data_IF_643676009290
#
_entry.id   IF_643676009290
#
_cell.length_a   1.000
_cell.length_b   1.000
_cell.length_c   1.000
_cell.angle_alpha   90.00
_cell.angle_beta   90.00
_cell.angle_gamma   90.00
#
_symmetry.space_group_name_H-M   'P 1'
#
loop_
_entity.id
_entity.type
_entity.pdbx_description
1 polymer ?
#
# COMPACT_ATOMS: atom_id res chain seq x y z
N UNK A 1 16.83 -73.86 37.61
CA UNK A 1 18.18 -73.86 37.49
C UNK A 1 18.08 -72.74 36.11
N UNK A 2 18.88 -71.84 35.94
CA UNK A 2 18.91 -70.42 34.85
C UNK A 2 17.48 -69.43 35.84
N UNK A 3 18.28 -68.55 36.44
CA UNK A 3 18.88 -67.44 36.13
C UNK A 3 18.86 -66.50 35.42
N UNK A 4 17.54 -65.47 35.45
CA UNK A 4 17.47 -64.17 35.54
C UNK A 4 18.57 -63.50 34.27
N UNK A 5 17.91 -62.93 32.88
CA UNK A 5 18.92 -61.96 32.55
C UNK A 5 17.71 -60.64 33.45
N UNK A 6 18.60 -59.53 33.34
CA UNK A 6 18.53 -58.77 33.88
C UNK A 6 17.74 -57.62 32.48
N UNK A 7 16.62 -58.00 31.88
CA UNK A 7 16.20 -57.28 30.62
C UNK A 7 16.04 -55.57 30.95
N UNK A 8 16.44 -55.20 32.40
CA UNK A 8 17.49 -53.86 32.22
C UNK A 8 18.24 -53.57 32.28
N UNK A 9 19.52 -54.40 31.88
CA UNK A 9 20.60 -54.30 31.52
C UNK A 9 20.77 -55.06 30.53
N UNK A 10 19.96 -55.84 29.61
CA UNK A 10 20.03 -55.48 27.92
C UNK A 10 19.44 -54.37 26.87
N UNK A 11 18.48 -53.98 27.67
CA UNK A 11 17.94 -52.46 27.28
C UNK A 11 18.86 -51.79 27.51
N UNK A 12 19.44 -51.68 28.74
CA UNK A 12 20.27 -50.46 28.63
C UNK A 12 22.05 -50.55 27.95
N UNK A 13 22.72 -52.10 27.55
CA UNK A 13 22.86 -52.04 26.65
C UNK A 13 22.91 -51.83 25.34
N UNK A 14 21.88 -52.43 24.77
CA UNK A 14 21.53 -51.88 23.61
C UNK A 14 21.50 -50.43 23.57
N UNK A 15 20.56 -49.78 24.32
CA UNK A 15 21.15 -48.17 24.34
C UNK A 15 22.16 -47.88 24.35
N UNK A 16 23.13 -47.97 25.46
CA UNK A 16 24.70 -48.18 24.77
C UNK A 16 25.22 -48.43 24.07
N UNK A 17 24.82 -49.23 23.12
CA UNK A 17 25.63 -49.74 21.92
C UNK A 17 25.15 -48.55 20.43
N UNK A 18 23.83 -48.09 20.56
CA UNK A 18 22.78 -47.22 19.64
C UNK A 18 23.04 -45.43 19.77
N UNK A 19 23.89 -45.60 21.48
CA UNK A 19 24.20 -44.23 21.33
C UNK A 19 25.81 -43.78 21.30
N UNK A 20 26.80 -44.98 21.09
CA UNK A 20 28.22 -45.09 20.66
C UNK A 20 28.00 -44.71 19.35
N UNK A 21 27.09 -45.84 18.58
CA UNK A 21 27.83 -45.73 17.55
C UNK A 21 26.94 -44.22 16.37
N UNK A 22 25.81 -43.43 17.42
CA UNK A 22 25.46 -42.19 16.94
C UNK A 22 26.59 -41.41 17.11
N UNK A 23 27.01 -41.25 18.40
CA UNK A 23 27.93 -40.35 18.84
C UNK A 23 28.74 -40.32 17.57
N UNK A 24 30.07 -41.55 17.61
CA UNK A 24 30.38 -42.15 16.30
C UNK A 24 30.44 -41.30 14.82
N UNK A 25 29.45 -41.68 14.78
CA UNK A 25 28.50 -40.95 12.93
C UNK A 25 28.65 -39.18 13.59
N UNK A 26 28.18 -38.85 14.53
CA UNK A 26 27.81 -37.20 15.05
C UNK A 26 29.91 -37.07 15.22
N UNK A 27 30.75 -37.77 15.48
CA UNK A 27 32.00 -37.14 15.57
C UNK A 27 32.61 -37.22 14.42
N UNK A 28 32.30 -38.05 13.60
CA UNK A 28 32.94 -38.25 11.91
C UNK A 28 32.08 -37.04 11.31
N UNK A 29 30.71 -36.71 11.80
CA UNK A 29 30.17 -35.72 10.63
C UNK A 29 30.97 -34.39 11.17
N UNK A 30 30.87 -34.33 12.24
CA UNK A 30 31.91 -32.86 13.14
C UNK A 30 33.44 -32.60 12.33
N UNK A 31 33.60 -34.04 11.93
CA UNK A 31 34.94 -33.84 11.32
C UNK A 31 35.77 -33.38 10.25
N UNK A 32 34.18 -33.88 9.54
CA UNK A 32 33.97 -33.53 7.85
C UNK A 32 33.51 -32.09 7.34
N UNK A 33 33.41 -31.30 8.76
CA UNK A 33 33.45 -30.11 8.10
C UNK A 33 34.19 -28.55 8.50
N UNK A 34 35.74 -29.45 8.99
CA UNK A 34 37.19 -28.70 8.51
C UNK A 34 37.64 -29.15 7.29
N UNK A 35 37.38 -29.83 6.16
CA UNK A 35 37.85 -30.23 4.76
C UNK A 35 36.98 -30.36 3.73
N UNK A 36 37.06 -28.84 2.88
CA UNK A 36 35.64 -28.82 2.15
C UNK A 36 36.10 -30.02 1.02
N UNK A 37 35.25 -31.18 1.43
CA UNK A 37 34.99 -32.42 0.11
C UNK A 37 33.75 -32.62 -0.39
N UNK A 38 32.60 -32.85 -1.71
CA UNK A 38 31.56 -33.22 -1.67
C UNK A 38 31.46 -34.61 -1.58
N UNK A 39 30.13 -34.87 -0.13
CA UNK A 39 29.78 -35.66 -0.23
C UNK A 39 28.53 -36.32 -0.82
N UNK A 40 28.96 -36.82 -1.79
CA UNK A 40 27.71 -37.15 -2.53
C UNK A 40 27.44 -38.32 -3.43
N UNK A 41 28.67 -39.13 -3.36
CA UNK A 41 29.13 -40.36 -4.22
C UNK A 41 29.35 -41.42 -3.45
N UNK A 42 30.15 -41.56 -2.35
CA UNK A 42 30.04 -42.31 -1.52
C UNK A 42 28.69 -42.73 -1.33
N UNK A 43 27.60 -42.24 -0.52
CA UNK A 43 26.66 -42.71 -0.15
C UNK A 43 26.00 -43.84 -1.01
N UNK A 44 25.56 -43.77 -2.00
CA UNK A 44 25.12 -44.71 -2.83
C UNK A 44 25.39 -45.88 -2.84
N UNK A 45 26.83 -46.73 -2.01
CA UNK A 45 27.18 -47.53 -2.28
C UNK A 45 27.31 -48.52 -1.20
N UNK A 46 26.67 -48.24 0.33
CA UNK A 46 26.34 -48.75 1.54
C UNK A 46 25.32 -48.85 1.81
N UNK A 47 24.40 -48.75 1.09
CA UNK A 47 22.50 -48.74 1.39
C UNK A 47 22.31 -50.22 0.36
N UNK A 48 22.94 -50.71 -0.52
CA UNK A 48 22.34 -51.88 -1.26
C UNK A 48 22.61 -53.41 -0.80
N UNK A 49 22.73 -53.32 0.67
CA UNK A 49 22.79 -54.87 1.39
C UNK A 49 22.09 -55.27 2.22
N UNK A 50 21.27 -53.70 2.89
CA UNK A 50 19.99 -54.30 3.98
C UNK A 50 18.63 -54.50 3.12
N UNK A 51 18.54 -55.58 2.72
CA UNK A 51 17.20 -56.37 2.17
C UNK A 51 16.40 -56.95 3.27
N UNK A 52 15.20 -55.66 3.18
CA UNK A 52 14.13 -56.09 2.78
C UNK A 52 13.55 -56.94 4.73
N UNK A 53 14.35 -56.98 5.36
CA UNK A 53 13.98 -58.27 6.27
C UNK A 53 14.01 -57.28 7.83
N UNK A 54 14.20 -56.63 8.05
CA UNK A 54 14.21 -55.08 9.19
C UNK A 54 13.09 -54.92 9.05
N UNK A 55 12.39 -54.46 8.08
CA UNK A 55 10.78 -53.33 8.16
C UNK A 55 9.85 -53.94 8.70
N UNK A 56 9.69 -55.07 7.86
CA UNK A 56 8.76 -56.48 8.31
C UNK A 56 8.68 -56.72 10.29
N UNK A 57 10.33 -57.04 10.25
CA UNK A 57 10.27 -57.44 11.78
C UNK A 57 10.11 -56.16 13.02
N UNK A 58 9.67 -54.79 12.22
CA UNK A 58 10.00 -53.79 12.93
C UNK A 58 8.17 -53.11 13.36
N UNK A 59 7.39 -54.19 12.49
CA UNK A 59 6.16 -53.65 12.11
C UNK A 59 5.44 -54.67 12.71
N UNK A 60 6.06 -56.03 12.84
CA UNK A 60 5.44 -57.08 13.83
C UNK A 60 5.78 -56.64 15.34
N UNK A 61 6.92 -56.28 16.04
CA UNK A 61 7.56 -55.46 16.94
C UNK A 61 6.35 -54.30 17.59
N UNK A 62 6.20 -53.53 16.49
CA UNK A 62 5.11 -52.54 16.34
C UNK A 62 3.22 -53.39 17.43
N UNK A 63 2.97 -53.99 16.41
CA UNK A 63 1.83 -55.00 16.27
C UNK A 63 1.90 -55.42 17.46
N UNK A 64 2.71 -56.47 17.95
CA UNK A 64 2.76 -57.02 19.39
C UNK A 64 2.57 -56.33 20.23
N UNK A 65 3.36 -55.09 20.28
CA UNK A 65 3.19 -53.97 21.27
C UNK A 65 1.97 -53.45 21.82
N UNK A 66 1.25 -52.92 20.51
CA UNK A 66 0.12 -53.20 20.85
C UNK A 66 -1.47 -53.76 21.13
N UNK A 67 -0.93 -54.99 21.26
CA UNK A 67 -1.51 -56.48 21.18
C UNK A 67 -1.65 -56.87 22.63
N UNK A 68 0.01 -56.79 23.38
CA UNK A 68 0.44 -57.55 24.76
C UNK A 68 -0.34 -55.97 25.68
N UNK A 69 -0.36 -54.97 25.44
CA UNK A 69 -0.21 -53.66 25.84
C UNK A 69 -1.57 -52.51 25.39
N UNK A 70 -2.57 -53.49 25.54
CA UNK A 70 -3.93 -52.46 24.92
C UNK A 70 -4.22 -51.17 25.69
N UNK A 71 -3.33 -50.89 27.05
CA UNK A 71 -3.69 -49.83 27.70
C UNK A 71 -2.59 -48.69 27.25
N UNK A 72 -1.81 -48.58 26.57
CA UNK A 72 -0.62 -47.76 25.90
C UNK A 72 -1.51 -47.64 24.85
N UNK A 73 -2.89 -47.11 25.36
CA UNK A 73 -3.00 -45.35 24.33
C UNK A 73 -1.90 -44.53 24.56
N UNK A 74 -1.52 -44.08 23.07
CA UNK A 74 -0.96 -42.88 23.57
C UNK A 74 -1.97 -41.77 24.08
N UNK A 75 -1.68 -41.34 25.08
CA UNK A 75 -2.50 -40.34 25.46
C UNK A 75 -2.62 -39.34 24.67
N UNK A 76 -3.79 -39.32 23.39
CA UNK A 76 -4.19 -38.36 23.26
C UNK A 76 -3.73 -37.04 23.66
N UNK A 77 -2.27 -36.30 22.66
CA UNK A 77 -1.64 -35.38 23.27
C UNK A 77 -3.09 -34.45 22.94
N UNK A 78 -4.03 -34.16 24.33
CA UNK A 78 -5.11 -32.95 24.81
C UNK A 78 -4.00 -31.99 24.61
N UNK A 79 -3.71 -31.27 23.66
CA UNK A 79 -3.05 -29.97 23.61
C UNK A 79 -3.46 -29.40 24.78
N UNK A 80 -2.81 -29.29 26.15
CA UNK A 80 -3.36 -28.36 26.85
C UNK A 80 -3.20 -27.08 26.29
N UNK A 81 -4.06 -26.66 25.65
CA UNK A 81 -4.25 -25.38 24.52
C UNK A 81 -4.15 -24.01 25.55
N UNK A 82 -2.95 -23.96 26.00
CA UNK A 82 -2.34 -22.96 26.90
C UNK A 82 -3.01 -21.68 26.87
N UNK A 83 -4.11 -21.33 26.93
CA UNK A 83 -4.83 -19.79 26.82
C UNK A 83 -4.03 -18.96 27.86
N UNK A 84 -3.61 -18.37 27.62
CA UNK A 84 -2.97 -16.96 28.72
C UNK A 84 -4.53 -16.86 29.55
N UNK A 85 -4.25 -16.53 30.80
CA UNK A 85 -5.32 -16.78 31.96
C UNK A 85 -6.18 -15.41 31.80
N UNK A 86 -5.53 -14.59 31.00
CA UNK A 86 -6.19 -13.19 30.90
C UNK A 86 -6.44 -12.79 29.54
N UNK A 87 -6.24 -13.66 28.68
CA UNK A 87 -7.25 -14.26 27.27
C UNK A 87 -8.59 -15.03 27.21
N UNK A 88 -9.09 -15.76 26.32
CA UNK A 88 -10.45 -16.38 26.06
C UNK A 88 -9.35 -16.40 24.80
N UNK A 89 -9.85 -18.27 24.41
CA UNK A 89 -9.87 -18.88 23.47
C UNK A 89 -10.59 -19.40 22.81
N UNK A 90 -11.19 -19.16 21.45
CA UNK A 90 -11.80 -19.95 20.64
C UNK A 90 -11.52 -21.14 19.67
N UNK A 91 -12.49 -22.02 19.53
CA UNK A 91 -11.83 -22.79 18.23
C UNK A 91 -10.42 -23.45 18.10
N UNK A 92 -10.47 -23.94 19.22
CA UNK A 92 -9.32 -25.22 19.43
C UNK A 92 -8.10 -23.48 19.66
N UNK A 93 -8.41 -22.79 19.71
CA UNK A 93 -7.67 -21.53 19.75
C UNK A 93 -6.70 -20.77 18.51
N UNK A 94 -7.50 -21.18 17.58
CA UNK A 94 -7.51 -20.33 16.05
C UNK A 94 -7.78 -18.82 16.27
N UNK A 95 -8.47 -18.29 17.25
CA UNK A 95 -9.24 -17.15 17.65
C UNK A 95 -8.92 -16.22 19.17
N UNK A 96 -7.64 -15.75 19.37
CA UNK A 96 -6.84 -15.47 20.81
C UNK A 96 -7.76 -14.09 21.08
N UNK A 97 -8.99 -14.31 22.29
CA UNK A 97 -9.67 -12.30 22.29
C UNK A 97 -8.39 -12.19 23.71
N UNK A 98 -7.74 -11.21 23.88
CA UNK A 98 -7.01 -10.40 24.83
C UNK A 98 -7.38 -8.86 25.32
N UNK A 99 -8.57 -8.57 24.97
CA UNK A 99 -9.05 -7.03 24.88
C UNK A 99 -9.62 -6.87 26.26
N UNK A 100 -8.80 -5.64 26.49
CA UNK A 100 -9.30 -4.68 27.66
C UNK A 100 -8.28 -5.62 28.97
N UNK A 101 -7.74 -6.85 28.92
CA UNK A 101 -6.76 -7.45 29.67
C UNK A 101 -6.11 -6.56 30.50
N UNK A 102 -5.37 -5.22 30.52
CA UNK A 102 -4.78 -4.51 30.77
C UNK A 102 -2.91 -5.04 30.39
N UNK A 103 -2.98 -5.41 29.09
CA UNK A 103 -1.41 -5.80 28.76
C UNK A 103 -0.93 -4.61 28.72
N UNK A 104 0.37 -4.78 29.30
CA UNK A 104 1.42 -3.50 29.21
C UNK A 104 2.90 -4.04 28.18
N UNK A 105 2.65 -5.06 27.83
CA UNK A 105 3.22 -6.26 26.67
C UNK A 105 2.85 -7.47 26.15
N UNK A 106 3.12 -7.77 24.85
CA UNK A 106 2.49 -8.85 24.48
C UNK A 106 2.66 -9.82 25.13
N UNK A 107 1.55 -10.54 25.18
CA UNK A 107 1.39 -11.59 26.43
C UNK A 107 2.23 -12.74 26.05
N UNK A 108 2.67 -13.47 26.71
CA UNK A 108 3.72 -15.05 26.75
C UNK A 108 2.53 -16.06 26.48
N UNK A 109 3.30 -17.15 25.34
CA UNK A 109 2.37 -18.22 25.73
C UNK A 109 1.04 -18.51 24.82
N UNK A 110 1.09 -17.64 23.45
CA UNK A 110 0.22 -17.41 22.92
C UNK A 110 0.03 -18.68 22.21
N UNK A 111 -0.91 -19.17 21.55
CA UNK A 111 -1.15 -20.70 20.68
C UNK A 111 -0.48 -19.93 19.57
N UNK A 112 0.66 -21.40 19.05
CA UNK A 112 1.28 -21.43 17.83
C UNK A 112 -0.09 -21.90 16.56
N UNK A 113 -1.37 -22.01 16.87
CA UNK A 113 -2.14 -21.80 15.50
C UNK A 113 -2.80 -20.70 15.96
N UNK A 114 -2.76 -19.94 16.45
CA UNK A 114 -3.29 -18.27 16.80
C UNK A 114 -3.54 -18.08 15.12
N UNK A 115 -4.68 -17.81 14.75
CA UNK A 115 -5.03 -17.21 12.86
C UNK A 115 -5.51 -15.50 13.61
N UNK A 116 -5.82 -15.40 14.55
CA UNK A 116 -6.67 -14.14 14.54
C UNK A 116 -6.27 -14.01 16.33
N UNK A 117 -5.50 -12.85 16.44
CA UNK A 117 -5.09 -12.29 17.78
C UNK A 117 -5.66 -10.76 17.91
N UNK A 118 -6.97 -10.39 19.03
CA UNK A 118 -7.22 -9.23 19.38
C UNK A 118 -6.69 -9.05 20.52
N UNK A 119 -5.54 -7.85 20.07
CA UNK A 119 -5.18 -6.70 21.85
C UNK A 119 -5.54 -5.98 22.17
N UNK A 120 -6.25 -5.63 21.39
CA UNK A 120 -6.85 -4.01 21.29
C UNK A 120 -7.81 -3.88 22.82
N UNK A 121 -7.55 -2.27 23.18
CA UNK A 121 -7.58 -2.00 24.64
C UNK A 121 -6.72 -2.25 25.55
N UNK A 122 -5.61 -2.40 25.18
CA UNK A 122 -5.10 -2.42 26.16
C UNK A 122 -3.76 -1.62 26.23
N UNK A 123 -2.62 -1.45 27.38
CA UNK A 123 -1.74 -0.42 27.71
C UNK A 123 -0.57 -0.89 27.02
N UNK A 124 -0.44 -1.46 25.56
CA UNK A 124 0.64 -1.60 25.39
C UNK A 124 1.47 -0.17 24.82
N UNK A 125 2.69 -0.24 25.27
CA UNK A 125 3.62 1.36 24.93
C UNK A 125 4.63 1.17 23.48
N UNK A 126 5.37 0.02 24.01
CA UNK A 126 6.31 -0.73 22.52
C UNK A 126 5.66 -2.25 22.72
N UNK A 127 6.24 -2.00 20.86
CA UNK A 127 6.08 -3.47 20.13
C UNK A 127 7.85 -4.17 20.30
N UNK A 128 7.94 -4.77 20.69
CA UNK A 128 9.48 -5.25 21.36
C UNK A 128 9.89 -6.55 19.84
N UNK A 129 11.11 -6.42 20.24
CA UNK A 129 12.04 -7.19 19.25
C UNK A 129 11.38 -8.75 18.99
N UNK A 130 10.97 -9.35 17.88
CA UNK A 130 10.16 -10.64 18.17
C UNK A 130 9.13 -10.94 18.88
N UNK A 131 8.58 -9.85 19.32
CA UNK A 131 7.17 -9.66 20.20
C UNK A 131 6.03 -11.05 19.84
N UNK A 132 6.17 -11.22 18.46
CA UNK A 132 5.04 -12.22 17.86
C UNK A 132 5.74 -13.89 17.63
N UNK A 133 6.81 -14.19 18.41
CA UNK A 133 8.05 -15.03 17.94
C UNK A 133 6.58 -16.73 17.76
N UNK A 134 6.81 -17.48 16.94
CA UNK A 134 6.37 -18.22 16.30
C UNK A 134 5.04 -18.56 16.10
N UNK A 135 4.32 -17.42 16.37
CA UNK A 135 2.98 -17.18 15.58
C UNK A 135 2.88 -17.16 13.99
N UNK A 136 3.30 -18.32 13.63
CA UNK A 136 3.26 -18.01 12.07
C UNK A 136 2.03 -18.49 11.43
N UNK A 137 1.17 -19.27 11.85
CA UNK A 137 -0.16 -19.18 11.72
C UNK A 137 -0.81 -17.74 11.29
N UNK A 138 -0.81 -16.62 12.10
CA UNK A 138 -1.54 -15.08 12.15
C UNK A 138 -1.25 -14.87 10.82
N UNK A 139 -3.39 -14.45 10.64
CA UNK A 139 -3.48 -13.57 9.74
C UNK A 139 -4.02 -12.31 9.87
N UNK A 140 -4.72 -11.94 11.49
CA UNK A 140 -5.46 -11.01 11.56
C UNK A 140 -4.45 -10.47 12.91
N UNK A 141 -4.11 -9.58 13.48
CA UNK A 141 -3.56 -8.86 14.23
C UNK A 141 -3.90 -7.54 14.52
N UNK A 142 -5.01 -7.20 15.89
CA UNK A 142 -5.59 -6.26 16.02
C UNK A 142 -4.33 -5.79 17.41
N UNK A 143 -4.16 -4.62 17.21
CA UNK A 143 -3.55 -3.89 18.02
C UNK A 143 -4.12 -2.61 18.63
N UNK A 144 -5.24 -1.98 18.13
CA UNK A 144 -5.75 -0.75 18.45
C UNK A 144 -6.32 -0.09 19.63
N UNK A 145 -6.33 1.17 19.85
CA UNK A 145 -6.44 0.99 21.16
C UNK A 145 -5.49 1.31 22.22
N UNK A 146 -4.30 1.18 21.76
CA UNK A 146 -3.22 0.90 22.49
C UNK A 146 -2.53 2.17 22.88
N UNK A 147 -1.45 2.52 23.82
CA UNK A 147 -0.49 3.60 23.92
C UNK A 147 1.38 3.32 23.28
N UNK A 148 0.96 2.55 21.88
CA UNK A 148 2.38 1.88 21.65
C UNK A 148 2.89 3.49 20.94
N UNK A 149 3.98 3.65 21.41
CA UNK A 149 4.90 4.60 20.81
C UNK A 149 5.82 4.37 20.15
N UNK A 150 6.75 3.32 20.13
CA UNK A 150 7.73 2.44 19.26
C UNK A 150 7.36 1.34 19.03
N UNK A 151 8.18 0.87 17.57
CA UNK A 151 8.00 -0.73 17.39
C UNK A 151 9.30 -0.84 16.95
N UNK A 152 9.95 -1.85 18.03
CA UNK A 152 11.10 -2.49 17.89
C UNK A 152 11.66 -3.07 16.47
N UNK A 153 13.07 -3.07 15.42
CA UNK A 153 13.30 -4.04 14.91
C UNK A 153 13.13 -5.09 15.04
N UNK A 154 12.69 -5.76 13.75
CA UNK A 154 11.93 -7.59 13.70
C UNK A 154 11.01 -7.64 15.09
N UNK A 155 10.40 -6.70 15.28
CA UNK A 155 9.06 -7.07 15.83
C UNK A 155 7.75 -8.02 15.56
N UNK A 156 7.84 -7.92 14.43
CA UNK A 156 6.34 -8.62 13.55
C UNK A 156 7.53 -9.91 12.86
N UNK A 157 8.96 -9.90 13.06
CA UNK A 157 9.29 -11.59 12.14
C UNK A 157 9.00 -12.69 12.05
N UNK A 158 7.77 -13.36 12.91
CA UNK A 158 7.22 -14.49 12.77
C UNK A 158 6.36 -14.44 11.45
N UNK A 159 5.36 -12.82 11.27
CA UNK A 159 4.50 -12.99 10.77
C UNK A 159 4.22 -12.97 9.22
N UNK A 160 4.91 -14.07 8.60
CA UNK A 160 4.80 -14.04 6.88
C UNK A 160 3.72 -14.17 6.34
N UNK A 161 2.49 -14.83 7.14
CA UNK A 161 1.34 -14.57 6.84
C UNK A 161 0.50 -13.75 7.19
N UNK A 162 0.60 -13.17 7.64
CA UNK A 162 -0.34 -12.13 8.35
C UNK A 162 -0.58 -11.17 6.57
N UNK A 163 -2.04 -11.11 7.31
CA UNK A 163 -2.99 -10.54 5.95
C UNK A 163 -3.62 -9.18 6.01
N UNK A 164 -3.86 -9.02 7.75
CA UNK A 164 -4.08 -8.07 8.33
C UNK A 164 -3.48 -7.35 9.59
N UNK A 165 -3.09 -5.95 9.70
CA UNK A 165 -2.53 -5.48 10.55
C UNK A 165 -3.07 -3.71 11.22
N UNK A 166 -3.75 -4.21 12.35
CA UNK A 166 -4.34 -3.22 12.67
C UNK A 166 -3.56 -2.51 13.66
N UNK A 167 -2.85 -1.06 13.62
CA UNK A 167 -2.27 -0.50 14.61
C UNK A 167 -2.87 1.05 14.86
N UNK A 168 -4.20 0.90 14.48
CA UNK A 168 -4.92 2.00 14.51
C UNK A 168 -5.05 2.89 16.12
N UNK A 169 -5.66 3.86 16.70
CA UNK A 169 -5.65 4.83 17.41
C UNK A 169 -4.59 4.91 18.51
N UNK A 170 -2.82 4.71 18.03
CA UNK A 170 -1.91 4.43 18.84
C UNK A 170 -1.27 6.04 18.94
N UNK A 171 0.33 5.80 19.40
CA UNK A 171 1.08 7.17 19.80
C UNK A 171 2.24 7.00 18.76
N UNK A 172 2.02 6.16 17.86
CA UNK A 172 3.35 5.88 16.67
C UNK A 172 3.13 7.45 16.06
N UNK A 173 5.04 7.81 15.90
CA UNK A 173 5.39 9.10 15.64
C UNK A 173 6.19 8.73 14.31
N UNK A 174 6.56 7.68 13.91
CA UNK A 174 7.50 6.98 13.24
C UNK A 174 7.13 5.26 12.45
N UNK A 175 7.75 4.86 11.75
CA UNK A 175 7.54 3.49 11.31
C UNK A 175 9.19 3.02 11.05
N UNK A 176 9.01 1.62 11.97
CA UNK A 176 10.88 1.05 11.71
C UNK A 176 10.65 0.54 10.12
N UNK A 177 11.96 1.09 9.58
CA UNK A 177 12.79 0.86 8.11
C UNK A 177 12.41 -0.98 7.72
N UNK A 178 12.38 -1.98 8.88
CA UNK A 178 12.27 -3.30 8.32
C UNK A 178 10.85 -3.65 8.38
N UNK A 179 10.18 -2.46 8.53
CA UNK A 179 8.62 -2.59 9.36
C UNK A 179 8.09 -4.16 7.66
N UNK A 180 8.32 -3.78 6.98
CA UNK A 180 7.45 -4.55 5.66
C UNK A 180 8.62 -5.82 5.42
N UNK A 181 9.27 -5.81 6.09
CA UNK A 181 10.61 -7.00 5.74
C UNK A 181 10.60 -8.46 5.93
N UNK A 182 9.25 -9.04 6.74
CA UNK A 182 9.14 -9.92 7.00
C UNK A 182 7.29 -10.34 6.97
N UNK A 183 6.44 -9.12 7.30
CA UNK A 183 5.01 -9.62 6.32
C UNK A 183 4.66 -9.19 4.69
N UNK A 184 5.18 -9.94 4.04
CA UNK A 184 5.13 -10.21 2.28
C UNK A 184 3.89 -10.53 2.22
N UNK A 185 2.63 -11.15 2.91
CA UNK A 185 1.20 -12.23 2.57
C UNK A 185 0.43 -10.17 3.05
N UNK A 186 1.11 -9.46 3.73
CA UNK A 186 0.09 -8.49 4.08
C UNK A 186 -0.71 -7.39 2.64
N UNK A 187 -1.82 -7.38 3.26
CA UNK A 187 -3.21 -6.45 1.94
C UNK A 187 -3.92 -5.60 2.63
N UNK A 188 -4.11 -5.50 4.03
CA UNK A 188 -4.75 -4.42 4.77
C UNK A 188 -3.44 -4.00 6.04
N UNK A 189 -3.08 -2.77 5.81
CA UNK A 189 -2.74 -2.10 7.05
C UNK A 189 -3.33 -0.74 7.59
N UNK A 190 -4.19 -0.67 8.55
CA UNK A 190 -4.12 0.25 9.22
C UNK A 190 -3.93 1.12 10.33
N UNK A 191 -2.93 2.44 9.88
CA UNK A 191 -2.16 3.55 11.09
C UNK A 191 -3.37 4.78 11.38
N UNK A 192 -4.15 4.48 11.22
CA UNK A 192 -5.36 5.89 11.53
C UNK A 192 -5.27 6.31 12.98
N UNK A 193 -5.44 7.30 12.90
CA UNK A 193 -5.16 8.03 14.74
C UNK A 193 -4.35 7.77 15.06
N UNK A 194 -2.99 8.21 14.34
CA UNK A 194 -1.31 7.81 14.95
C UNK A 194 -0.93 9.61 15.07
N UNK A 195 0.66 9.29 15.49
CA UNK A 195 0.97 10.89 15.40
C UNK A 195 2.09 10.86 14.32
N UNK A 196 1.73 10.08 13.06
CA UNK A 196 3.07 9.94 11.83
C UNK A 196 3.40 11.46 11.51
N UNK A 197 4.58 11.85 11.20
CA UNK A 197 4.91 12.81 10.30
C UNK A 197 5.57 12.71 8.83
N UNK A 198 5.81 11.81 8.89
CA UNK A 198 6.25 10.91 7.80
C UNK A 198 6.38 9.65 7.80
N UNK A 199 6.53 9.49 6.13
CA UNK A 199 6.83 7.86 5.82
C UNK A 199 8.19 7.34 4.88
N UNK A 200 8.85 6.77 5.61
CA UNK A 200 10.31 6.35 4.60
C UNK A 200 9.34 5.20 3.85
N UNK A 201 9.92 5.63 2.50
CA UNK A 201 9.53 4.42 1.36
C UNK A 201 10.19 2.99 1.45
N UNK A 202 11.33 2.68 2.52
CA UNK A 202 11.99 2.02 2.86
C UNK A 202 11.28 0.74 3.90
N UNK A 203 10.28 1.42 4.46
CA UNK A 203 9.35 0.96 5.54
C UNK A 203 8.28 0.40 4.74
N UNK A 204 7.86 0.47 3.70
CA UNK A 204 6.65 -0.09 2.80
C UNK A 204 7.33 -1.01 1.90
N UNK A 205 8.20 -0.71 1.41
CA UNK A 205 9.01 -1.41 0.19
C UNK A 205 8.47 -2.25 -0.41
N UNK A 206 8.19 -3.86 0.66
CA UNK A 206 8.03 -5.10 0.17
C UNK A 206 6.80 -5.82 0.87
N UNK A 207 5.64 -4.88 0.22
CA UNK A 207 4.67 -5.13 0.22
C UNK A 207 3.36 -4.86 -0.53
N UNK A 208 4.04 -5.60 -1.93
CA UNK A 208 3.37 -6.11 -3.04
C UNK A 208 1.97 -6.93 -3.07
N UNK A 209 1.24 -6.87 -1.92
CA UNK A 209 0.14 -7.64 -1.94
C UNK A 209 -0.61 -6.33 -1.41
N UNK A 210 0.16 -5.23 -0.56
CA UNK A 210 -1.12 -4.46 -0.05
C UNK A 210 -1.82 -4.04 -0.90
N UNK A 211 -3.42 -3.93 -0.19
CA UNK A 211 -4.74 -3.36 -1.03
C UNK A 211 -4.89 -2.42 -1.05
N UNK A 212 -5.08 -2.09 0.50
CA UNK A 212 -5.49 -0.74 1.45
C UNK A 212 -4.88 -0.76 2.81
N UNK A 213 -4.19 1.18 2.51
CA UNK A 213 -3.58 1.46 3.32
C UNK A 213 -4.36 2.33 4.04
N UNK A 214 -4.60 2.65 5.44
CA UNK A 214 -4.85 3.70 5.94
C UNK A 214 -4.02 4.43 6.78
N UNK A 215 -3.96 5.69 6.31
CA UNK A 215 -2.70 6.64 6.89
C UNK A 215 -3.43 7.81 7.45
N UNK A 216 -5.07 7.84 7.38
CA UNK A 216 -5.88 9.15 8.04
C UNK A 216 -6.04 9.36 9.46
N UNK A 217 -6.40 10.82 9.80
CA UNK A 217 -5.72 11.29 11.07
C UNK A 217 -4.60 11.08 11.57
N UNK A 218 -3.24 11.35 10.71
CA UNK A 218 -2.19 11.31 11.18
C UNK A 218 -1.63 13.20 11.07
N UNK A 219 -0.45 13.32 11.03
CA UNK A 219 0.73 14.63 10.93
C UNK A 219 1.17 14.28 10.21
N UNK A 220 1.10 14.11 8.52
CA UNK A 220 2.16 13.58 7.33
C UNK A 220 1.63 14.95 6.86
N UNK A 221 3.11 15.78 6.89
CA UNK A 221 3.45 17.02 6.28
C UNK A 221 3.19 17.02 4.62
N UNK A 222 4.32 15.92 4.21
CA UNK A 222 3.74 15.62 2.97
C UNK A 222 4.56 14.19 2.64
N UNK A 223 3.91 13.79 1.05
CA UNK A 223 4.00 12.28 0.93
C UNK A 223 4.93 12.29 -0.85
N UNK A 224 6.54 12.13 -0.39
CA UNK A 224 6.98 12.44 -1.85
C UNK A 224 7.55 11.17 -2.82
N UNK A 225 8.06 11.47 -3.99
CA UNK A 225 8.09 10.35 -4.77
C UNK A 225 9.00 8.97 -4.09
N UNK A 226 8.13 7.68 -4.59
CA UNK A 226 8.96 6.78 -4.15
C UNK A 226 8.40 6.30 -2.77
N UNK A 227 7.79 6.73 -1.69
CA UNK A 227 7.40 6.28 -0.41
C UNK A 227 6.57 5.53 -0.62
N UNK A 228 5.49 4.85 -1.80
CA UNK A 228 4.73 4.03 -2.39
C UNK A 228 5.35 3.00 -3.43
N UNK A 229 6.47 2.98 -3.04
CA UNK A 229 7.10 2.12 -4.55
C UNK A 229 6.48 0.17 -4.51
N UNK A 230 6.57 -0.06 -3.42
CA UNK A 230 6.17 -1.45 -2.63
C UNK A 230 4.82 -1.62 -2.99
N UNK A 231 3.73 -0.87 -3.44
CA UNK A 231 2.26 -0.89 -2.95
C UNK A 231 2.02 -1.11 -4.55
N UNK A 232 2.06 -1.88 -5.16
CA UNK A 232 1.80 -1.99 -6.84
C UNK A 232 0.56 -2.27 -7.05
N UNK A 233 -0.10 -3.23 -5.71
CA UNK A 233 -1.84 -3.73 -6.38
C UNK A 233 -2.60 -2.48 -5.27
N UNK A 234 -1.96 -1.30 -4.40
CA UNK A 234 -2.81 -0.76 -4.06
C UNK A 234 -3.77 -0.25 -4.39
N UNK A 235 -5.45 -0.53 -4.05
CA UNK A 235 -6.47 -0.21 -4.50
C UNK A 235 -7.29 0.82 -3.64
N UNK A 236 -6.97 1.09 -2.47
CA UNK A 236 -6.99 1.98 -1.54
C UNK A 236 -6.31 2.63 -0.65
N UNK A 237 -6.37 4.36 -0.87
CA UNK A 237 -5.00 4.82 -0.14
C UNK A 237 -5.85 6.15 0.53
N UNK A 238 -5.96 6.42 1.95
CA UNK A 238 -6.50 7.01 2.99
C UNK A 238 -5.46 7.84 3.43
N UNK A 239 -5.65 9.23 3.09
CA UNK A 239 -4.93 10.41 3.71
C UNK A 239 -5.17 11.87 4.18
N UNK A 240 -6.82 11.38 4.64
CA UNK A 240 -7.99 12.63 4.93
C UNK A 240 -7.21 12.34 6.75
N UNK A 241 -7.21 13.63 6.61
CA UNK A 241 -7.24 14.48 8.00
C UNK A 241 -5.65 14.23 8.29
N UNK A 242 -4.46 14.91 7.37
CA UNK A 242 -3.67 15.00 7.63
C UNK A 242 -3.24 16.45 7.90
N UNK A 243 -1.60 16.57 7.53
CA UNK A 243 -1.01 17.79 6.88
C UNK A 243 -0.72 18.32 5.61
N UNK A 244 -0.99 17.45 4.49
CA UNK A 244 -0.36 17.71 3.44
C UNK A 244 -0.59 18.87 2.51
N UNK A 245 0.68 19.57 2.20
CA UNK A 245 0.30 20.96 1.54
C UNK A 245 0.21 20.68 -0.33
N UNK A 246 0.90 19.64 -0.70
CA UNK A 246 1.09 19.90 -2.42
C UNK A 246 0.76 18.39 -2.72
N UNK A 247 -0.25 18.03 -3.50
CA UNK A 247 -0.06 16.40 -4.32
C UNK A 247 0.90 16.52 -5.33
N UNK A 248 2.50 15.99 -4.79
CA UNK A 248 4.13 16.42 -5.63
C UNK A 248 3.79 15.24 -6.84
N UNK A 249 4.28 15.91 -8.24
CA UNK A 249 4.34 15.24 -9.62
C UNK A 249 5.78 13.43 -8.95
N UNK A 250 5.07 12.55 -8.98
CA UNK A 250 5.87 11.17 -8.84
C UNK A 250 5.53 10.46 -7.64
N UNK A 251 4.97 11.27 -6.68
CA UNK A 251 4.34 10.73 -5.66
C UNK A 251 3.43 9.70 -5.13
N UNK A 252 2.66 9.25 -6.66
CA UNK A 252 1.90 8.36 -6.96
C UNK A 252 2.08 7.40 -8.30
N UNK A 253 3.28 7.42 -8.91
CA UNK A 253 3.63 6.47 -10.05
C UNK A 253 3.48 5.27 -9.85
N UNK A 254 3.50 4.89 -8.79
CA UNK A 254 3.88 3.17 -8.72
C UNK A 254 2.21 2.72 -8.05
N UNK A 255 1.34 3.61 -8.50
CA UNK A 255 0.30 3.41 -7.80
C UNK A 255 -1.52 3.04 -8.95
N UNK A 256 -0.94 2.58 -10.01
CA UNK A 256 -1.78 2.27 -11.48
C UNK A 256 -3.23 1.40 -11.21
N UNK A 257 -3.18 0.96 -10.16
CA UNK A 257 -4.65 -0.03 -9.71
C UNK A 257 -5.51 1.03 -8.71
N UNK A 258 -4.74 1.64 -8.19
CA UNK A 258 -5.68 2.31 -7.31
C UNK A 258 -6.87 2.88 -7.38
N UNK A 259 -7.90 2.72 -6.74
CA UNK A 259 -9.36 3.13 -7.26
C UNK A 259 -9.41 4.04 -6.20
N UNK A 260 -9.55 4.15 -4.96
CA UNK A 260 -10.12 5.35 -3.65
C UNK A 260 -8.96 5.82 -3.19
N UNK A 261 -8.30 7.49 -3.24
CA UNK A 261 -7.38 8.21 -2.89
C UNK A 261 -8.52 9.04 -2.30
N UNK A 262 -8.35 9.35 -1.03
CA UNK A 262 -8.86 10.22 0.20
C UNK A 262 -7.74 11.24 0.54
N UNK A 263 -7.99 12.52 0.38
CA UNK A 263 -7.28 13.34 0.53
C UNK A 263 -7.95 14.92 1.14
N UNK A 264 -9.05 14.63 1.77
CA UNK A 264 -9.88 15.47 2.25
C UNK A 264 -9.10 15.74 3.91
N UNK A 265 -9.53 17.21 3.99
CA UNK A 265 -9.28 17.23 5.17
C UNK A 265 -7.75 17.83 5.43
N UNK A 266 -6.85 17.98 4.68
CA UNK A 266 -5.44 18.31 4.30
C UNK A 266 -5.41 19.76 4.10
N UNK A 267 -4.03 20.64 3.84
CA UNK A 267 -3.71 21.47 3.77
C UNK A 267 -3.22 22.44 2.35
N UNK A 268 -3.74 21.05 1.41
CA UNK A 268 -3.28 20.93 -0.25
C UNK A 268 -3.86 22.16 -0.85
N UNK A 269 -2.47 22.81 -0.91
CA UNK A 269 -3.00 24.00 -1.68
C UNK A 269 -2.78 24.45 -3.27
N UNK A 270 -2.07 23.14 -3.50
CA UNK A 270 -1.48 22.76 -5.34
C UNK A 270 -1.79 21.31 -5.41
N UNK A 271 -1.90 20.69 -6.95
CA UNK A 271 -1.71 19.59 -7.34
C UNK A 271 -1.03 19.79 -8.63
N UNK A 272 0.32 19.18 -8.37
CA UNK A 272 1.11 18.84 -9.51
C UNK A 272 0.73 18.39 -10.98
N UNK A 273 0.74 19.36 -11.99
CA UNK A 273 0.00 19.54 -13.39
C UNK A 273 -0.31 17.71 -13.91
N UNK A 274 0.88 16.69 -13.30
CA UNK A 274 0.59 15.58 -13.94
C UNK A 274 0.56 14.27 -12.62
N UNK A 275 0.80 14.79 -11.76
CA UNK A 275 0.82 14.12 -10.13
C UNK A 275 -0.32 12.78 -10.30
N UNK A 276 -1.63 13.04 -10.96
CA UNK A 276 -2.71 12.13 -11.24
C UNK A 276 -3.06 11.17 -11.98
N UNK A 277 -1.83 11.67 -13.11
CA UNK A 277 -1.65 10.84 -14.56
C UNK A 277 -1.71 9.54 -14.70
N UNK A 278 -0.66 8.96 -13.41
CA UNK A 278 -0.70 7.12 -13.46
C UNK A 278 -1.48 6.20 -12.75
N UNK A 279 -2.71 7.23 -12.45
CA UNK A 279 -3.78 6.53 -12.02
C UNK A 279 -4.72 6.07 -12.92
N UNK A 280 -4.79 5.32 -13.69
CA UNK A 280 -5.42 4.66 -14.45
C UNK A 280 -6.61 3.84 -13.67
N UNK A 281 -6.89 3.47 -12.81
CA UNK A 281 -7.94 3.13 -11.83
C UNK A 281 -9.14 3.54 -11.30
N UNK A 282 -8.78 5.00 -10.90
CA UNK A 282 -9.26 6.01 -10.02
C UNK A 282 -10.80 6.14 -10.07
N UNK A 283 -11.70 5.28 -9.44
CA UNK A 283 -13.38 5.99 -9.54
C UNK A 283 -13.47 6.94 -8.71
N UNK A 284 -12.44 7.02 -7.42
CA UNK A 284 -12.89 8.00 -6.39
C UNK A 284 -11.48 8.92 -6.21
N UNK A 285 -11.86 10.00 -6.28
CA UNK A 285 -11.13 11.20 -5.46
C UNK A 285 -11.42 12.50 -4.84
N UNK A 286 -11.02 12.56 -3.29
CA UNK A 286 -11.66 13.45 -2.34
C UNK A 286 -10.82 14.56 -1.96
N UNK A 287 -10.90 15.57 -2.32
CA UNK A 287 -10.47 16.52 -2.23
C UNK A 287 -11.05 17.59 -1.39
N UNK A 288 -12.14 17.34 -0.66
CA UNK A 288 -13.12 18.00 0.33
C UNK A 288 -11.95 18.90 1.46
N UNK A 289 -12.35 20.06 1.64
CA UNK A 289 -11.60 20.51 2.80
C UNK A 289 -9.84 20.98 2.68
N UNK A 290 -10.24 21.63 1.30
CA UNK A 290 -8.40 21.69 1.51
C UNK A 290 -8.24 23.29 1.64
N UNK A 291 -6.95 23.52 1.00
CA UNK A 291 -6.64 25.09 0.74
C UNK A 291 -6.69 25.43 -0.67
N UNK A 292 -7.37 24.70 -2.15
CA UNK A 292 -7.23 25.00 -3.36
C UNK A 292 -8.05 26.15 -3.15
N UNK A 293 -7.39 27.09 -4.12
CA UNK A 293 -8.04 28.19 -4.62
C UNK A 293 -8.01 28.51 -6.07
N UNK A 294 -7.45 27.72 -6.73
CA UNK A 294 -7.31 27.16 -8.35
C UNK A 294 -7.59 25.89 -8.78
N UNK A 295 -7.74 26.17 -9.95
CA UNK A 295 -7.53 24.72 -10.69
C UNK A 295 -7.08 24.96 -11.54
N UNK A 296 -6.08 24.32 -12.74
CA UNK A 296 -5.83 23.73 -13.91
C UNK A 296 -5.80 22.75 -14.70
N UNK A 297 -6.90 23.14 -15.85
CA UNK A 297 -7.87 21.93 -16.46
C UNK A 297 -6.98 20.85 -17.06
N UNK A 298 -5.64 20.92 -16.86
CA UNK A 298 -5.09 19.67 -17.24
C UNK A 298 -4.74 18.86 -15.72
N UNK A 299 -4.86 19.23 -14.34
CA UNK A 299 -4.47 18.53 -13.65
C UNK A 299 -5.94 17.36 -13.76
N UNK A 300 -7.06 17.75 -14.14
CA UNK A 300 -7.88 16.36 -14.08
C UNK A 300 -8.01 15.82 -15.44
N UNK A 301 -7.88 16.36 -16.41
CA UNK A 301 -7.93 15.36 -17.61
C UNK A 301 -6.77 14.76 -17.50
N UNK A 302 -5.45 14.56 -17.33
CA UNK A 302 -4.74 13.87 -16.68
C UNK A 302 -5.14 12.22 -16.42
N UNK A 303 -6.15 12.35 -16.26
CA UNK A 303 -7.08 10.77 -15.43
C UNK A 303 -7.42 10.45 -16.99
N UNK A 304 -6.73 9.80 -17.24
CA UNK A 304 -7.56 8.27 -18.26
C UNK A 304 -8.30 7.26 -17.78
N UNK A 305 -9.26 7.58 -16.96
CA UNK A 305 -10.15 6.49 -16.42
C UNK A 305 -11.64 6.24 -17.24
N UNK A 306 -12.85 5.25 -16.51
CA UNK A 306 -13.92 5.15 -17.06
C UNK A 306 -14.55 6.26 -16.16
N UNK A 307 -14.60 6.15 -15.33
CA UNK A 307 -15.21 7.40 -14.56
C UNK A 307 -14.31 7.74 -13.31
N UNK A 308 -14.62 8.74 -13.23
CA UNK A 308 -13.70 9.26 -11.49
C UNK A 308 -14.84 10.32 -10.96
N UNK A 309 -15.52 10.20 -9.81
CA UNK A 309 -15.73 10.75 -8.63
C UNK A 309 -15.04 11.55 -8.40
N UNK A 310 -15.30 13.14 -7.86
CA UNK A 310 -14.15 13.91 -7.46
C UNK A 310 -15.25 15.07 -6.64
N UNK A 311 -14.71 15.16 -5.38
CA UNK A 311 -15.06 15.79 -4.31
C UNK A 311 -14.33 17.46 -3.81
N UNK A 312 -14.84 18.46 -4.33
CA UNK A 312 -14.04 19.74 -4.11
C UNK A 312 -14.04 20.53 -3.25
N UNK A 313 -15.33 20.88 -2.93
CA UNK A 313 -16.55 21.45 -1.70
C UNK A 313 -15.30 21.61 -0.63
N UNK A 314 -15.91 22.81 0.37
CA UNK A 314 -14.89 22.93 1.96
C UNK A 314 -13.26 23.85 1.57
N UNK A 315 -13.30 24.10 -0.16
CA UNK A 315 -12.17 24.44 -0.47
C UNK A 315 -12.14 26.33 -0.70
N UNK A 316 -11.37 26.85 -0.33
CA UNK A 316 -11.41 28.85 -0.40
C UNK A 316 -11.57 29.18 -2.32
N UNK A 317 -12.30 28.65 -3.11
CA UNK A 317 -12.23 28.99 -4.06
C UNK A 317 -11.94 30.49 -4.69
N UNK A 318 -11.16 31.16 -5.96
CA UNK A 318 -11.45 32.14 -6.15
C UNK A 318 -11.79 32.26 -7.30
N UNK A 319 -13.46 32.49 -7.03
CA UNK A 319 -14.47 32.29 -8.26
C UNK A 319 -14.14 33.21 -9.23
N UNK A 320 -12.58 33.69 -10.05
CA UNK A 320 -12.47 34.49 -11.27
C UNK A 320 -13.38 33.78 -12.19
N UNK A 321 -12.65 34.08 -13.35
CA UNK A 321 -13.09 34.11 -14.89
C UNK A 321 -11.92 32.25 -15.35
N UNK A 322 -11.29 32.47 -14.95
CA UNK A 322 -10.57 31.13 -14.87
C UNK A 322 -11.07 30.15 -14.41
N UNK A 323 -11.51 30.49 -13.10
CA UNK A 323 -11.64 28.86 -12.54
C UNK A 323 -13.06 29.04 -12.95
N UNK A 324 -14.18 29.55 -13.41
CA UNK A 324 -15.14 29.25 -14.27
C UNK A 324 -14.86 28.61 -15.50
N UNK A 325 -14.16 29.05 -16.04
CA UNK A 325 -14.26 28.31 -17.56
C UNK A 325 -13.05 26.66 -17.73
N UNK A 326 -12.38 26.80 -16.36
CA UNK A 326 -12.14 25.39 -16.11
C UNK A 326 -12.59 24.16 -15.24
N UNK A 327 -14.31 25.23 -14.80
CA UNK A 327 -15.03 24.00 -14.25
C UNK A 327 -16.38 23.99 -15.53
N UNK A 328 -16.79 24.70 -16.21
CA UNK A 328 -16.93 24.59 -17.19
C UNK A 328 -16.29 23.50 -17.87
N UNK A 329 -14.96 23.61 -18.33
CA UNK A 329 -14.34 22.43 -19.36
C UNK A 329 -14.65 21.12 -18.38
N UNK A 330 -14.22 21.07 -17.32
CA UNK A 330 -14.04 19.47 -16.66
C UNK A 330 -15.64 18.99 -16.34
N UNK A 331 -17.07 20.49 -16.94
CA UNK A 331 -18.05 19.56 -16.31
C UNK A 331 -18.64 18.72 -17.83
N UNK A 332 -18.25 19.08 -18.39
CA UNK A 332 -18.49 18.77 -20.12
C UNK A 332 -17.89 17.20 -19.93
N UNK A 333 -16.80 16.53 -19.32
CA UNK A 333 -15.95 15.75 -19.64
C UNK A 333 -16.61 14.60 -19.09
N UNK A 334 -16.97 13.78 -20.07
CA UNK A 334 -18.03 12.39 -19.57
C UNK A 334 -17.76 11.68 -18.31
N UNK A 335 -16.44 11.20 -17.99
CA UNK A 335 -15.51 10.49 -17.42
C UNK A 335 -15.57 11.30 -16.19
N UNK A 336 -15.44 11.95 -16.00
CA UNK A 336 -15.43 13.47 -14.47
C UNK A 336 -16.95 13.70 -13.83
N UNK A 337 -16.99 13.08 -12.78
CA UNK A 337 -17.76 13.82 -12.06
C UNK A 337 -17.90 14.59 -11.03
N UNK A 338 -18.18 15.36 -10.86
CA UNK A 338 -17.77 16.50 -9.47
C UNK A 338 -19.13 16.17 -9.06
N UNK A 339 -19.75 15.84 -8.05
CA UNK A 339 -20.19 15.23 -6.88
C UNK A 339 -20.83 16.29 -6.60
N UNK A 340 -20.07 17.10 -5.97
CA UNK A 340 -20.35 18.26 -4.87
C UNK A 340 -20.51 19.04 -5.51
N UNK A 341 -20.68 20.02 -7.07
CA UNK A 341 -20.37 20.90 -7.56
C UNK A 341 -20.82 21.48 -7.11
N UNK A 342 -22.50 22.06 -6.62
CA UNK A 342 -23.20 22.49 -5.80
C UNK A 342 -22.64 23.25 -4.67
N UNK A 343 -21.80 22.58 -4.21
CA UNK A 343 -21.46 22.95 -2.73
C UNK A 343 -20.41 23.61 -2.56
N UNK A 344 -19.51 23.82 -3.77
CA UNK A 344 -18.48 24.65 -4.65
C UNK A 344 -18.84 26.04 -4.21
N UNK A 345 -18.53 26.30 -3.25
CA UNK A 345 -18.69 28.36 -2.89
C UNK A 345 -17.40 28.75 -3.09
N UNK A 346 -17.40 30.18 -3.44
CA UNK A 346 -16.51 30.99 -3.60
C UNK A 346 -16.35 31.43 -2.33
N UNK A 347 -14.68 32.00 -1.59
CA UNK A 347 -14.26 32.61 -0.89
C UNK A 347 -13.75 33.92 -1.12
N UNK A 348 -13.28 33.58 -2.60
CA UNK A 348 -12.45 35.52 -3.48
C UNK A 348 -13.52 35.51 -4.68
N UNK A 349 -13.93 36.24 -5.22
CA UNK A 349 -13.86 38.05 -4.33
C UNK A 349 -14.26 38.14 -3.39
N UNK A 350 -14.15 39.08 -2.63
CA UNK A 350 -15.31 39.25 -1.27
C UNK A 350 -16.90 39.49 -2.00
N UNK A 351 -17.11 39.67 -2.62
CA UNK A 351 -18.79 40.14 -3.25
C UNK A 351 -19.25 38.53 -3.22
N UNK A 352 -18.99 37.38 -3.69
CA UNK A 352 -19.17 36.80 -4.13
C UNK A 352 -18.46 35.46 -3.17
N UNK A 353 -18.25 35.99 -2.34
CA UNK A 353 -18.14 35.15 -0.75
C UNK A 353 -18.94 34.61 -0.19
N UNK A 354 -19.29 32.48 -0.25
CA UNK A 354 -20.23 32.03 0.15
C UNK A 354 -21.38 31.94 -1.23
N UNK A 355 -21.01 32.45 -1.94
CA UNK A 355 -22.01 32.07 -3.27
C UNK A 355 -21.57 30.87 -3.90
N UNK A 356 -22.34 29.70 -4.35
CA UNK A 356 -21.92 29.13 -4.93
C UNK A 356 -21.45 29.01 -6.25
N UNK A 357 -20.78 28.03 -7.03
CA UNK A 357 -20.13 28.88 -8.25
C UNK A 357 -20.93 28.18 -9.22
N UNK A 358 -22.14 27.17 -9.02
CA UNK A 358 -23.22 26.98 -9.96
C UNK A 358 -24.27 28.04 -10.47
N UNK A 359 -24.08 28.48 -9.70
CA UNK A 359 -24.89 29.84 -9.56
C UNK A 359 -24.49 31.56 -9.83
N UNK A 360 -23.10 31.51 -10.39
CA UNK A 360 -22.51 32.54 -10.01
C UNK A 360 -22.33 32.77 -11.61
N UNK A 361 -22.86 33.89 -12.15
CA UNK A 361 -23.17 33.92 -13.52
C UNK A 361 -22.07 34.14 -14.71
N UNK A 362 -22.15 33.19 -15.31
CA UNK A 362 -21.02 33.22 -16.15
C UNK A 362 -21.46 33.88 -17.81
N UNK A 363 -22.19 34.46 -17.81
CA UNK A 363 -21.97 35.90 -18.76
C UNK A 363 -21.21 37.27 -17.78
N UNK A 364 -20.74 37.11 -16.86
CA UNK A 364 -19.48 37.90 -16.15
C UNK A 364 -18.57 37.98 -16.89
N UNK A 365 -18.24 36.76 -17.16
CA UNK A 365 -16.52 36.31 -17.46
C UNK A 365 -16.58 36.20 -19.24
N UNK A 366 -17.39 36.97 -20.26
CA UNK A 366 -17.63 36.72 -22.06
C UNK A 366 -16.89 38.48 -22.06
N UNK A 367 -16.61 39.13 -21.30
CA UNK A 367 -16.28 40.39 -22.07
C UNK A 367 -14.32 40.41 -21.83
N UNK A 368 -13.73 39.27 -21.78
CA UNK A 368 -12.22 38.84 -22.14
C UNK A 368 -12.33 38.41 -23.23
N UNK A 369 -13.46 37.21 -23.67
CA UNK A 369 -13.44 36.19 -25.00
C UNK A 369 -14.01 36.86 -25.78
N UNK A 370 -14.73 38.30 -25.77
CA UNK A 370 -15.22 38.79 -27.01
C UNK A 370 -13.87 40.23 -27.43
N UNK A 371 -13.38 40.63 -26.50
CA UNK A 371 -12.22 41.51 -27.21
C UNK A 371 -11.12 40.86 -27.54
N UNK A 372 -10.83 39.43 -27.31
CA UNK A 372 -10.01 38.83 -27.85
C UNK A 372 -10.24 38.26 -29.41
N UNK A 373 -11.63 37.81 -29.28
CA UNK A 373 -12.32 37.44 -30.35
C UNK A 373 -12.19 38.74 -31.75
N UNK A 374 -12.37 39.96 -30.73
CA UNK A 374 -12.66 41.41 -31.28
C UNK A 374 -10.95 41.79 -31.87
N UNK A 375 -10.29 41.54 -31.53
CA UNK A 375 -9.09 41.22 -31.73
C UNK A 375 -8.50 41.24 -33.15
N UNK A 376 -8.75 39.49 -32.97
CA UNK A 376 -8.21 38.30 -33.77
C UNK A 376 -8.70 38.75 -35.01
N UNK A 377 -10.47 38.72 -35.09
CA UNK A 377 -11.28 39.54 -36.45
C UNK A 377 -10.56 40.23 -36.63
N UNK A 378 -10.53 41.70 -36.23
CA UNK A 378 -9.59 42.77 -36.51
C UNK A 378 -8.28 42.82 -37.26
N UNK A 379 -7.42 42.05 -36.46
CA UNK A 379 -6.29 41.13 -37.25
C UNK A 379 -6.11 40.72 -38.88
N UNK A 380 -7.26 39.85 -38.43
CA UNK A 380 -7.54 39.40 -40.31
C UNK A 380 -7.41 39.86 -41.28
N UNK A 381 -9.04 40.55 -40.62
CA UNK A 381 -9.63 41.77 -41.53
C UNK A 381 -8.29 42.57 -42.39
N UNK A 382 -7.41 43.24 -41.03
CA UNK A 382 -6.39 43.49 -42.01
C UNK A 382 -5.38 43.03 -42.56
N UNK A 383 -4.90 42.35 -42.26
CA UNK A 383 -4.23 41.24 -42.84
C UNK A 383 -5.08 40.96 -44.38
N UNK A 384 -5.58 40.28 -44.60
CA UNK A 384 -6.81 40.38 -45.48
C UNK A 384 -6.80 41.85 -46.55
N UNK A 385 -7.09 42.36 -46.36
CA UNK A 385 -7.16 44.14 -46.68
C UNK A 385 -5.98 44.32 -47.33
N UNK A 386 -4.58 43.98 -46.68
CA UNK A 386 -3.14 44.20 -47.05
C UNK A 386 -2.71 43.10 -48.16
N UNK A 387 -3.30 42.40 -48.35
CA UNK A 387 -2.97 41.18 -49.06
C UNK A 387 -3.59 41.39 -50.50
N UNK A 388 -5.04 41.88 -50.10
CA UNK A 388 -5.85 42.53 -51.41
C UNK A 388 -5.11 43.73 -52.22
N UNK A 389 -4.91 44.99 -51.13
CA UNK A 389 -3.69 45.96 -51.31
C UNK A 389 -2.59 45.61 -52.09
N UNK A 390 -1.95 44.51 -51.67
CA UNK A 390 -0.79 44.20 -52.34
C UNK A 390 -0.83 43.59 -53.73
N UNK A 391 -1.83 42.85 -53.69
CA UNK A 391 -2.21 42.22 -55.02
C UNK A 391 -2.54 43.22 -56.32
N UNK A 392 -3.69 44.25 -55.88
CA UNK A 392 -3.93 45.08 -56.33
C UNK A 392 -3.11 46.32 -57.21
N UNK A 393 -1.99 46.48 -56.42
CA UNK A 393 -0.51 47.04 -56.81
C UNK A 393 0.01 46.12 -57.86
N UNK A 394 0.02 44.84 -57.30
CA UNK A 394 1.15 43.87 -58.13
C UNK A 394 0.44 44.18 -59.65
N UNK A 395 -0.78 43.96 -59.83
CA UNK A 395 -1.87 43.89 -61.12
C UNK A 395 -1.72 45.34 -61.76
N UNK A 396 -1.73 46.55 -61.24
CA UNK A 396 -1.81 47.94 -61.51
C UNK A 396 -0.23 48.04 -62.21
N UNK A 397 1.42 47.58 -61.70
CA UNK A 397 1.94 47.37 -61.90
C UNK A 397 2.36 46.73 -62.86
N UNK A 398 1.48 45.92 -62.82
CA UNK A 398 1.95 44.77 -64.52
C UNK A 398 1.49 45.82 -65.74
N UNK A 399 -0.49 46.53 -65.61
CA UNK A 399 -0.70 46.95 -66.62
C UNK A 399 0.30 48.12 -66.99
N UNK A 400 0.88 49.25 -66.41
CA UNK A 400 2.26 50.31 -66.67
C UNK A 400 2.76 49.38 -67.40
N UNK A 401 3.70 48.26 -67.50
CA UNK A 401 4.06 47.79 -68.25
C UNK A 401 4.34 47.64 -69.79
N UNK A 402 2.63 47.50 -69.91
CA UNK A 402 1.89 47.25 -71.58
C UNK A 402 2.15 48.58 -72.39
N UNK A 403 1.59 49.45 -71.64
CA UNK A 403 1.31 50.73 -72.63
C UNK A 403 3.02 51.35 -72.57
N UNK A 404 4.06 51.11 -72.54
CA UNK A 404 5.23 51.67 -72.99
C UNK A 404 6.12 51.16 -74.03
N UNK A 405 5.20 49.53 -74.08
CA UNK A 405 5.94 48.95 -75.69
C UNK A 405 5.47 48.73 -77.21
N UNK A 406 4.60 50.09 -77.05
CA UNK A 406 3.20 50.05 -78.63
C UNK A 406 4.22 51.31 -79.40
N UNK A 407 5.42 52.41 -79.14
CA UNK A 407 5.91 53.07 -79.55
C UNK A 407 7.38 53.61 -79.78
N UNK A 408 7.89 52.22 -80.70
CA UNK A 408 9.21 52.83 -82.29
C UNK A 408 9.39 51.38 -83.23
N UNK A 409 8.95 52.30 -83.97
CA UNK A 409 9.55 51.54 -85.42
C UNK A 409 9.55 52.33 -86.09
N UNK A 410 10.38 52.69 -87.75
CA UNK A 410 11.32 52.71 -88.07
C UNK A 410 12.01 53.83 -88.89
N UNK A 411 13.23 54.16 -88.80
CA UNK A 411 13.59 54.72 -89.99
C UNK A 411 15.00 55.23 -89.55
#
# INVERSE_FOLDING_TARGET
MFNGINLNLVVKSLFFLYFFRAVSILTIMLGAEKKGCNVFESFTLSLQSLSNMNIIFFYIVILMFFIHFPGLLIPSAGSTHVCPHQCICYEQAELVDCRLANFEHVPRGLPRGTWLLELGGNNLSIIGTRAFVGLWSLRVLVLTNNQIREIQPQAFFSLSFLEKLDLSWNQLITLPVDLSSSMSALKELRLEHNNLLYISGFSLEYWDNMEKLDLSHNRLVSVGPGVFRGLSRLRQLYLHNNRLTVVEQGSLDMLPGLEVLQLSNNNISQIDTDALAPLHSLAVLNLEGNNLHHLKFKTFISLHTTATHIQLSGNPWSCDCELHRVFSKILHVRHLHIDDYRNVTCQDPPQLTGASLAWVDSQLCFAETATVLVITVTVLVTVMAAVVMAERNRKKNRGKNWDTDSHSSPS
#
